data_IF_915371607361
#
_entry.id   IF_915371607361
#
_cell.length_a   1.000
_cell.length_b   1.000
_cell.length_c   1.000
_cell.angle_alpha   90.00
_cell.angle_beta   90.00
_cell.angle_gamma   90.00
#
_symmetry.space_group_name_H-M   'P 1'
#
loop_
_entity.id
_entity.type
_entity.pdbx_description
1 polymer ?
#
# COMPACT_ATOMS: atom_id res chain seq x y z
N UNK A 1 23.93 -6.01 18.60
CA UNK A 1 23.60 -4.46 18.76
C UNK A 1 22.39 -3.95 18.05
N UNK A 2 21.64 -4.66 17.38
CA UNK A 2 20.35 -4.82 16.21
C UNK A 2 19.48 -3.00 16.75
N UNK A 3 19.46 -3.22 18.21
CA UNK A 3 18.04 -1.96 19.21
C UNK A 3 18.60 -0.67 19.23
N UNK A 4 19.45 -0.41 18.45
CA UNK A 4 20.18 1.19 18.77
C UNK A 4 20.16 1.77 16.83
N UNK A 5 20.30 0.94 16.25
CA UNK A 5 19.77 1.38 14.57
C UNK A 5 18.20 1.47 14.52
N UNK A 6 17.31 0.76 15.20
CA UNK A 6 16.19 0.57 14.54
C UNK A 6 15.35 1.97 15.66
N UNK A 7 16.00 2.38 16.47
CA UNK A 7 15.94 3.71 16.99
C UNK A 7 16.01 5.18 16.50
N UNK A 8 17.43 4.71 15.87
CA UNK A 8 18.12 6.02 14.92
C UNK A 8 16.84 6.50 13.66
N UNK A 9 16.33 5.18 13.13
CA UNK A 9 15.74 5.08 11.71
C UNK A 9 14.22 5.56 12.39
N UNK A 10 13.92 5.24 13.84
CA UNK A 10 12.43 5.79 14.01
C UNK A 10 12.77 6.97 14.54
N UNK A 11 13.40 7.78 15.15
CA UNK A 11 13.68 8.73 15.52
C UNK A 11 14.01 10.07 14.36
N UNK A 12 14.69 9.17 13.17
CA UNK A 12 14.67 9.87 11.93
C UNK A 12 13.56 10.26 10.98
N UNK A 13 13.07 9.08 11.12
CA UNK A 13 11.47 9.14 9.92
C UNK A 13 10.39 10.03 10.66
N UNK A 14 10.18 10.10 12.28
CA UNK A 14 9.45 11.19 13.17
C UNK A 14 10.04 12.50 12.88
N UNK A 15 11.16 12.59 12.52
CA UNK A 15 11.83 14.64 12.55
C UNK A 15 11.51 14.78 10.66
N UNK A 16 11.71 13.46 10.00
CA UNK A 16 11.88 14.10 8.45
C UNK A 16 10.41 13.84 7.73
N UNK A 17 9.12 13.15 8.06
CA UNK A 17 8.28 12.54 7.91
C UNK A 17 6.97 14.07 8.53
N UNK A 18 7.56 14.87 7.53
CA UNK A 18 5.91 15.76 8.05
C UNK A 18 5.63 16.31 6.68
N UNK A 19 4.26 15.92 6.00
CA UNK A 19 3.63 16.28 4.69
C UNK A 19 3.73 18.10 5.25
N UNK A 20 3.50 18.62 3.86
CA UNK A 20 3.24 19.70 3.89
C UNK A 20 1.67 19.92 4.15
N UNK A 21 1.23 21.47 4.74
CA UNK A 21 -0.04 21.09 5.17
C UNK A 21 -1.04 20.73 3.95
N UNK A 22 -0.77 20.94 2.69
CA UNK A 22 -1.40 20.80 1.66
C UNK A 22 -1.70 19.26 1.01
N UNK A 23 -1.14 18.24 1.42
CA UNK A 23 -0.64 17.25 1.52
C UNK A 23 -1.25 16.23 2.37
N UNK A 24 -1.53 16.98 3.47
CA UNK A 24 -2.33 16.48 5.00
C UNK A 24 -3.39 17.00 4.40
N UNK A 25 -3.79 17.85 4.13
CA UNK A 25 -5.59 18.27 3.97
C UNK A 25 -5.85 17.42 3.09
N UNK A 26 -5.14 17.07 1.40
CA UNK A 26 -5.58 15.57 0.91
C UNK A 26 -5.61 14.63 1.05
N UNK A 27 -4.90 14.35 2.18
CA UNK A 27 -4.88 12.77 3.16
C UNK A 27 -5.73 12.59 3.81
N UNK A 28 -6.27 14.17 4.47
CA UNK A 28 -7.71 14.00 5.84
C UNK A 28 -9.01 13.66 4.53
N UNK A 29 -9.02 14.10 3.06
CA UNK A 29 -9.91 13.72 2.41
C UNK A 29 -10.58 12.50 2.08
N UNK A 30 -9.55 12.09 2.11
CA UNK A 30 -9.09 10.63 1.54
C UNK A 30 -9.77 9.83 2.56
N UNK A 31 -8.87 9.76 3.84
CA UNK A 31 -9.12 9.02 5.31
C UNK A 31 -10.76 9.14 5.70
N UNK A 32 -11.20 10.53 5.21
CA UNK A 32 -12.43 10.61 5.65
C UNK A 32 -13.37 9.83 5.05
N UNK A 33 -13.54 9.75 3.83
CA UNK A 33 -13.95 8.68 2.86
C UNK A 33 -14.17 7.53 2.80
N UNK A 34 -12.80 6.78 3.57
CA UNK A 34 -12.21 5.50 4.06
C UNK A 34 -12.65 5.53 5.37
N UNK A 35 -12.73 6.04 6.46
CA UNK A 35 -13.09 6.12 7.85
C UNK A 35 -14.62 6.24 7.74
N UNK A 36 -15.24 6.76 7.54
CA UNK A 36 -16.66 6.68 7.12
C UNK A 36 -17.31 5.72 7.00
N UNK A 37 -16.76 4.56 5.79
CA UNK A 37 -17.18 3.43 5.90
C UNK A 37 -16.63 2.52 7.19
N UNK A 38 -17.85 1.17 7.51
CA UNK A 38 -17.52 0.34 8.18
C UNK A 38 -16.14 -0.54 8.13
N UNK A 39 -15.77 -0.36 9.71
CA UNK A 39 -14.83 -1.15 9.99
C UNK A 39 -14.63 -2.62 9.86
N UNK A 40 -13.21 -3.22 9.86
CA UNK A 40 -12.37 -2.93 9.91
C UNK A 40 -11.98 -2.36 8.41
N UNK A 41 -10.90 -0.97 8.54
CA UNK A 41 -10.38 -0.49 7.60
C UNK A 41 -8.70 -1.60 7.05
N UNK A 42 -8.91 -1.99 6.08
CA UNK A 42 -7.76 -2.58 4.84
C UNK A 42 -7.27 -1.92 4.30
N UNK A 43 -6.03 -2.18 4.27
CA UNK A 43 -5.13 -1.07 2.97
C UNK A 43 -4.59 -1.85 2.24
N UNK A 44 -4.55 -2.53 0.76
CA UNK A 44 -3.69 -3.38 0.27
C UNK A 44 -3.24 -2.67 -0.80
N UNK A 45 -1.73 -2.99 -0.87
CA UNK A 45 -0.95 -2.26 -1.97
C UNK A 45 -0.81 -3.42 -2.83
N UNK A 46 -1.47 -2.97 -4.11
CA UNK A 46 -1.43 -3.77 -5.50
C UNK A 46 -0.48 -3.64 -6.39
N UNK A 47 0.94 -4.14 -6.70
CA UNK A 47 2.29 -3.65 -7.66
C UNK A 47 1.75 -4.18 -8.79
N UNK A 48 1.63 -4.05 -9.68
CA UNK A 48 1.87 -4.38 -11.09
C UNK A 48 2.93 -3.60 -11.93
N UNK A 49 2.50 -3.02 -13.21
CA UNK A 49 3.12 -2.13 -13.69
C UNK A 49 4.35 -3.22 -14.65
N UNK A 50 5.70 -2.29 -14.47
CA UNK A 50 7.07 -2.95 -14.74
C UNK A 50 7.28 -3.70 -13.82
N UNK A 51 7.01 -4.36 -12.74
CA UNK A 51 7.32 -5.33 -11.68
C UNK A 51 7.20 -6.59 -11.98
N UNK A 52 6.39 -7.29 -12.98
CA UNK A 52 6.67 -8.31 -13.55
C UNK A 52 7.87 -8.54 -14.12
N UNK A 53 8.29 -7.65 -15.26
CA UNK A 53 9.89 -7.53 -15.98
C UNK A 53 11.15 -7.56 -15.08
N UNK A 54 10.89 -6.93 -13.88
CA UNK A 54 11.75 -6.83 -12.68
C UNK A 54 11.93 -7.63 -12.16
N UNK A 55 10.68 -8.51 -11.21
CA UNK A 55 11.14 -9.92 -11.09
C UNK A 55 11.73 -10.87 -11.82
N UNK A 56 11.28 -11.11 -12.93
CA UNK A 56 11.57 -11.75 -13.90
C UNK A 56 12.94 -11.90 -14.29
N UNK A 57 13.54 -10.39 -14.36
CA UNK A 57 15.01 -10.41 -14.59
C UNK A 57 15.54 -10.57 -13.32
N UNK A 58 15.06 -10.49 -11.89
CA UNK A 58 15.70 -10.53 -10.73
C UNK A 58 16.06 -12.32 -10.50
N UNK A 59 14.70 -13.22 -11.25
CA UNK A 59 14.61 -14.87 -11.03
C UNK A 59 13.82 -14.57 -9.26
N UNK A 60 12.78 -13.44 -9.48
CA UNK A 60 11.82 -13.37 -8.03
C UNK A 60 10.45 -14.03 -8.62
N UNK A 61 9.80 -14.61 -7.75
CA UNK A 61 8.29 -14.61 -8.21
C UNK A 61 7.20 -13.30 -7.66
N UNK A 62 6.88 -12.84 -8.76
CA UNK A 62 5.70 -11.48 -8.40
C UNK A 62 5.03 -12.30 -7.39
N UNK A 63 4.35 -10.94 -6.62
CA UNK A 63 2.96 -11.59 -5.76
C UNK A 63 1.70 -10.98 -6.69
N UNK A 64 1.08 -12.41 -6.81
CA UNK A 64 -0.11 -11.86 -7.38
C UNK A 64 -1.63 -11.57 -6.55
N UNK A 65 -2.01 -11.11 -6.87
CA UNK A 65 -3.94 -10.49 -6.21
C UNK A 65 -4.32 -12.04 -4.99
N UNK A 66 -4.15 -12.65 -5.63
CA UNK A 66 -4.69 -13.95 -4.85
C UNK A 66 -3.39 -14.24 -3.84
N UNK A 67 -2.28 -13.69 -3.52
CA UNK A 67 -1.29 -14.03 -3.06
C UNK A 67 -1.76 -12.99 -1.10
N UNK A 68 -2.24 -11.82 -2.10
CA UNK A 68 -2.18 -10.60 -1.24
C UNK A 68 -3.77 -11.01 0.01
N UNK A 69 -4.84 -11.17 -0.68
CA UNK A 69 -5.58 -12.03 -0.20
C UNK A 69 -5.33 -13.16 0.78
N UNK A 70 -4.48 -14.27 0.32
CA UNK A 70 -4.51 -15.77 0.88
C UNK A 70 -3.76 -15.09 2.10
N UNK A 71 -2.53 -14.60 2.47
CA UNK A 71 -1.63 -14.30 3.55
C UNK A 71 -2.92 -13.20 4.38
N UNK A 72 -3.40 -12.70 3.92
CA UNK A 72 -4.33 -11.70 4.93
C UNK A 72 -5.48 -12.21 5.47
N UNK A 73 -5.87 -13.60 4.95
CA UNK A 73 -6.58 -14.11 5.32
C UNK A 73 -5.97 -15.33 6.45
N UNK A 74 -4.81 -15.82 6.34
CA UNK A 74 -4.17 -17.25 6.92
C UNK A 74 -3.78 -16.01 7.74
N UNK A 75 -3.26 -14.87 8.17
CA UNK A 75 -2.86 -14.21 9.78
C UNK A 75 -3.87 -13.44 10.38
N UNK A 76 -5.05 -13.16 9.44
CA UNK A 76 -6.51 -12.88 10.74
C UNK A 76 -8.02 -13.35 9.90
N UNK A 77 -7.55 -14.60 10.24
CA UNK A 77 -8.97 -15.65 9.78
C UNK A 77 -10.40 -15.46 10.07
N UNK A 78 -10.36 -14.61 11.18
CA UNK A 78 -11.67 -13.81 11.84
C UNK A 78 -11.93 -12.62 11.00
N UNK A 79 -11.46 -11.94 10.63
CA UNK A 79 -11.62 -10.77 10.05
C UNK A 79 -12.27 -10.51 8.54
N UNK A 80 -13.66 -10.15 8.90
CA UNK A 80 -14.70 -10.17 7.60
C UNK A 80 -15.26 -8.97 7.88
N UNK A 81 -16.07 -8.43 6.80
CA UNK A 81 -16.76 -7.53 6.58
C UNK A 81 -15.55 -6.26 6.27
N UNK A 82 -16.21 -5.03 6.48
CA UNK A 82 -15.43 -4.17 6.65
C UNK A 82 -15.07 -2.85 5.18
N UNK A 83 -14.03 -2.41 5.14
CA UNK A 83 -13.94 -1.78 3.86
C UNK A 83 -12.45 -2.04 3.65
N UNK A 84 -12.24 -2.21 2.45
CA UNK A 84 -10.59 -2.84 1.54
C UNK A 84 -10.46 -1.31 0.58
N UNK A 85 -9.74 -0.63 0.65
CA UNK A 85 -9.25 0.20 -0.03
C UNK A 85 -7.53 -0.16 -0.76
N UNK A 86 -7.74 -0.24 -1.87
CA UNK A 86 -7.15 -0.72 -2.93
C UNK A 86 -6.25 0.29 -3.51
N UNK A 87 -4.70 -0.35 -3.15
CA UNK A 87 -3.88 1.38 -3.97
C UNK A 87 -2.78 0.53 -4.74
N UNK A 88 -2.95 1.18 -6.25
CA UNK A 88 -2.14 0.05 -6.92
C UNK A 88 -1.78 1.08 -8.39
N UNK A 89 -1.30 0.15 -9.24
CA UNK A 89 -0.72 0.89 -10.20
C UNK A 89 -0.62 -0.31 -11.84
N UNK A 90 -1.57 -0.83 -11.43
CA UNK A 90 -2.36 -2.13 -12.42
C UNK A 90 -3.80 -1.90 -12.66
N UNK A 91 -4.70 -1.85 -13.52
CA UNK A 91 -6.00 -1.40 -13.17
C UNK A 91 -6.35 -2.72 -13.10
N UNK A 92 -5.87 -3.82 -13.95
CA UNK A 92 -6.95 -4.81 -14.22
C UNK A 92 -6.60 -6.07 -13.09
N UNK A 93 -5.10 -5.60 -12.18
CA UNK A 93 -4.79 -6.32 -11.05
C UNK A 93 -5.68 -5.94 -9.91
N UNK A 94 -5.62 -4.84 -9.81
CA UNK A 94 -6.84 -3.70 -9.10
C UNK A 94 -8.55 -3.93 -8.74
N UNK A 95 -9.07 -4.50 -10.19
CA UNK A 95 -9.82 -5.13 -10.55
C UNK A 95 -10.21 -6.41 -9.56
N UNK A 96 -9.21 -7.53 -10.20
CA UNK A 96 -8.95 -8.89 -9.70
C UNK A 96 -8.56 -8.78 -8.07
N UNK A 97 -8.37 -8.14 -7.72
CA UNK A 97 -7.96 -8.28 -6.13
C UNK A 97 -9.19 -7.13 -5.33
N UNK A 98 -10.11 -7.09 -5.85
CA UNK A 98 -11.27 -5.76 -5.83
C UNK A 98 -12.14 -7.41 -5.79
N UNK A 99 -12.14 -8.03 -7.03
CA UNK A 99 -12.85 -9.63 -7.06
C UNK A 99 -13.08 -10.13 -5.63
N UNK A 100 -11.41 -10.83 -5.76
CA UNK A 100 -11.19 -11.58 -3.98
C UNK A 100 -11.46 -10.92 -2.84
N UNK A 101 -11.08 -9.57 -2.65
CA UNK A 101 -11.38 -9.53 -1.49
C UNK A 101 -13.16 -9.03 -0.88
N UNK A 102 -14.08 -8.67 -1.72
CA UNK A 102 -15.20 -8.80 -1.78
C UNK A 102 -15.99 -10.26 -1.90
N UNK A 103 -15.29 -11.52 -2.24
CA UNK A 103 -15.61 -12.61 -2.43
C UNK A 103 -15.23 -13.31 -0.94
N UNK A 104 -14.14 -13.15 -0.68
CA UNK A 104 -13.20 -13.69 0.48
C UNK A 104 -13.31 -12.70 2.03
N UNK A 105 -13.26 -11.59 1.94
CA UNK A 105 -12.99 -10.80 2.68
C UNK A 105 -14.58 -10.13 3.59
N UNK A 106 -15.67 -10.19 2.00
CA UNK A 106 -16.94 -9.57 2.07
C UNK A 106 -16.36 -8.03 2.53
N UNK A 107 -15.43 -7.28 2.14
CA UNK A 107 -15.14 -6.19 2.07
C UNK A 107 -15.89 -5.07 1.25
N UNK A 108 -16.46 -3.72 1.72
CA UNK A 108 -16.84 -2.77 0.84
C UNK A 108 -15.29 -2.57 0.24
N UNK A 109 -15.58 -2.06 -1.21
CA UNK A 109 -14.16 -1.45 -1.68
C UNK A 109 -14.01 -0.30 -2.33
N UNK A 110 -12.86 0.34 -1.56
CA UNK A 110 -12.64 1.66 -2.69
C UNK A 110 -11.15 1.34 -2.93
N UNK A 111 -11.35 2.34 -4.22
CA UNK A 111 -9.83 2.02 -5.33
C UNK A 111 -9.36 3.55 -5.31
N UNK A 112 -7.90 3.35 -5.53
CA UNK A 112 -6.85 4.58 -5.77
C UNK A 112 -5.76 4.10 -7.13
N UNK A 113 -5.79 4.33 -7.85
CA UNK A 113 -4.29 4.04 -8.48
C UNK A 113 -4.94 5.05 -9.94
N UNK A 114 -3.40 4.83 -10.97
CA UNK A 114 -3.60 5.62 -11.91
C UNK A 114 -4.84 5.61 -13.01
N UNK A 115 -4.89 6.39 -13.80
CA UNK A 115 -6.47 6.32 -14.49
C UNK A 115 -6.67 5.44 -15.29
N UNK A 116 -7.92 4.63 -15.98
CA UNK A 116 -7.81 3.65 -16.40
C UNK A 116 -7.20 3.78 -17.96
N UNK A 117 -6.69 2.33 -18.26
CA UNK A 117 -5.97 2.10 -19.20
C UNK A 117 -4.02 1.94 -19.22
N UNK A 118 -3.54 2.98 -18.30
CA UNK A 118 -2.57 3.15 -17.58
C UNK A 118 -1.85 2.56 -17.18
N UNK A 119 -0.55 1.88 -17.04
CA UNK A 119 0.38 1.28 -16.27
C UNK A 119 1.67 2.18 -15.49
N UNK A 120 2.24 1.68 -14.04
CA UNK A 120 3.05 2.42 -13.67
C UNK A 120 4.27 2.14 -14.64
N UNK A 121 4.95 2.90 -15.36
CA UNK A 121 6.52 2.69 -15.83
C UNK A 121 7.42 3.18 -15.52
N UNK A 122 7.94 3.06 -15.07
CA UNK A 122 9.35 3.77 -14.33
C UNK A 122 10.12 5.02 -15.31
N UNK A 123 10.33 3.94 -16.82
CA UNK A 123 10.92 5.14 -17.81
C UNK A 123 9.60 6.22 -18.24
N UNK A 124 8.54 5.84 -18.44
CA UNK A 124 7.46 6.87 -18.74
C UNK A 124 7.12 8.19 -17.49
N UNK A 125 7.18 7.18 -16.11
CA UNK A 125 7.58 8.28 -14.87
C UNK A 125 8.47 9.46 -15.48
N UNK A 126 9.58 8.95 -15.33
CA UNK A 126 10.68 10.04 -15.62
C UNK A 126 10.61 10.72 -17.07
N UNK A 127 10.10 10.50 -17.56
CA UNK A 127 10.12 11.35 -18.84
C UNK A 127 8.42 12.62 -19.22
N UNK A 128 7.80 12.36 -17.83
CA UNK A 128 6.95 12.67 -17.92
C UNK A 128 7.03 13.82 -17.45
N UNK A 129 6.09 15.94 -18.01
CA UNK A 129 6.62 17.13 -17.71
C UNK A 129 7.27 17.07 -15.70
N UNK A 130 7.19 18.03 -15.52
CA UNK A 130 7.68 18.44 -14.12
C UNK A 130 6.61 18.49 -13.47
N UNK A 131 5.61 19.24 -13.87
CA UNK A 131 4.03 19.28 -12.92
C UNK A 131 3.61 17.94 -12.53
N UNK A 132 3.34 17.36 -13.82
CA UNK A 132 2.89 15.92 -14.04
C UNK A 132 3.58 15.31 -12.72
N UNK A 133 4.66 15.19 -13.02
CA UNK A 133 6.02 14.21 -11.77
C UNK A 133 5.24 14.92 -10.27
N UNK A 134 5.54 16.31 -10.15
CA UNK A 134 5.31 16.44 -9.13
C UNK A 134 3.33 16.05 -8.42
N UNK A 135 2.66 16.21 -9.19
CA UNK A 135 1.19 15.41 -9.26
C UNK A 135 1.03 14.13 -8.88
N UNK A 136 1.75 13.51 -9.59
CA UNK A 136 2.04 11.81 -9.43
C UNK A 136 2.64 11.67 -8.03
N UNK A 137 4.03 12.71 -7.64
CA UNK A 137 4.04 12.38 -6.75
C UNK A 137 3.80 12.61 -5.11
N UNK A 138 3.03 13.90 -4.95
CA UNK A 138 1.82 13.99 -4.23
C UNK A 138 0.91 13.56 -4.08
N UNK A 139 0.63 12.81 -5.09
CA UNK A 139 -0.72 11.49 -5.31
C UNK A 139 0.41 10.12 -4.40
N UNK A 140 1.23 9.82 -4.56
CA UNK A 140 2.04 8.60 -3.92
C UNK A 140 2.26 9.24 -2.23
N UNK A 141 2.67 10.37 -2.01
CA UNK A 141 2.68 10.70 -0.54
C UNK A 141 1.26 10.59 0.25
N UNK A 142 0.25 10.81 -0.66
CA UNK A 142 -1.11 10.53 0.34
C UNK A 142 -1.51 9.67 -0.06
N UNK A 143 -1.13 8.82 -0.72
CA UNK A 143 -1.48 7.48 -0.68
C UNK A 143 -0.53 6.42 0.30
N UNK A 144 0.62 6.50 0.56
CA UNK A 144 1.62 6.36 1.74
C UNK A 144 0.63 6.60 2.94
N UNK A 145 0.09 7.52 3.09
CA UNK A 145 -0.12 7.96 4.35
C UNK A 145 -1.42 7.29 4.66
N UNK A 146 -2.54 7.13 3.86
CA UNK A 146 -4.01 6.27 3.97
C UNK A 146 -3.23 4.74 4.24
N UNK A 147 -2.39 3.96 3.27
CA UNK A 147 -1.98 2.56 3.95
C UNK A 147 -1.37 2.88 5.31
N UNK A 148 -0.57 4.06 5.44
CA UNK A 148 0.00 3.95 6.65
C UNK A 148 -0.71 4.18 8.26
N UNK A 149 -1.98 4.76 8.39
CA UNK A 149 -2.45 4.98 8.79
C UNK A 149 -4.40 4.04 8.91
N UNK A 150 -4.65 3.18 7.95
CA UNK A 150 -5.23 1.85 7.87
C UNK A 150 -5.14 1.15 9.22
N UNK A 151 -6.19 0.26 9.61
CA UNK A 151 -5.94 -0.44 11.00
C UNK A 151 -5.28 -1.63 10.47
N UNK A 152 -5.37 -2.36 9.28
CA UNK A 152 -4.36 -3.21 8.79
C UNK A 152 -3.76 -2.99 7.18
N UNK A 153 -2.44 -3.59 7.12
CA UNK A 153 -2.07 -3.13 5.59
C UNK A 153 -1.48 -4.53 5.21
N UNK A 154 -1.70 -4.44 3.69
CA UNK A 154 -1.05 -5.75 3.08
C UNK A 154 -0.13 -5.01 1.91
N UNK A 155 0.84 -5.94 1.73
CA UNK A 155 1.94 -5.44 0.82
C UNK A 155 2.78 -6.50 0.18
N UNK A 156 3.38 -6.55 -0.76
CA UNK A 156 4.89 -7.59 -1.14
C UNK A 156 6.12 -7.00 -0.63
N UNK A 157 6.43 -8.10 -0.20
CA UNK A 157 8.10 -7.61 -0.06
C UNK A 157 9.10 -7.52 -1.11
N UNK A 158 8.97 -7.90 -2.31
CA UNK A 158 9.25 -7.21 -3.77
C UNK A 158 8.86 -5.69 -3.90
N UNK A 159 7.93 -5.38 -3.29
CA UNK A 159 8.08 -3.68 -3.56
C UNK A 159 8.75 -3.08 -2.18
N UNK A 160 9.11 -1.52 -2.61
CA UNK A 160 9.63 -0.94 -1.97
C UNK A 160 8.37 0.03 -0.89
N UNK A 161 7.93 -0.21 -1.44
CA UNK A 161 6.21 0.53 -0.33
C UNK A 161 5.89 0.00 0.63
N UNK A 162 6.38 -1.85 0.76
CA UNK A 162 5.85 -2.29 2.20
C UNK A 162 6.87 -1.79 2.80
N UNK A 163 7.95 -1.66 3.15
CA UNK A 163 8.56 -1.27 3.82
C UNK A 163 8.67 0.22 4.08
N UNK A 164 8.17 1.21 3.38
CA UNK A 164 8.10 2.58 3.67
C UNK A 164 6.89 2.73 4.70
N UNK A 165 5.93 1.87 4.21
CA UNK A 165 4.19 1.87 4.65
C UNK A 165 4.79 1.43 5.88
N UNK A 166 5.30 0.16 6.34
CA UNK A 166 5.47 -0.01 7.54
C UNK A 166 6.43 0.70 8.50
N UNK A 167 7.31 1.20 7.95
CA UNK A 167 8.07 2.06 8.48
C UNK A 167 7.71 3.15 9.50
N UNK A 168 6.22 3.90 8.16
CA UNK A 168 5.49 5.08 8.86
C UNK A 168 4.55 4.67 9.89
N UNK A 169 4.02 3.49 9.42
CA UNK A 169 3.08 2.93 10.36
C UNK A 169 3.31 2.45 12.05
N UNK A 170 4.67 2.31 12.61
CA UNK A 170 5.29 2.01 13.13
C UNK A 170 5.90 2.81 13.68
N UNK A 171 6.86 3.89 13.21
CA UNK A 171 7.08 5.28 13.76
C UNK A 171 6.91 6.42 13.63
N UNK A 172 5.64 6.78 12.67
CA UNK A 172 5.16 7.91 12.84
C UNK A 172 3.25 7.97 13.56
N UNK A 173 2.75 6.39 13.07
CA UNK A 173 1.64 6.37 13.71
C UNK A 173 1.51 5.85 14.18
N UNK A 174 2.67 5.00 14.94
CA UNK A 174 2.06 3.81 16.27
C UNK A 174 1.53 2.82 16.36
N UNK A 175 1.27 2.11 14.85
CA UNK A 175 0.36 1.13 14.55
C UNK A 175 1.07 -0.01 15.22
N UNK A 176 0.60 -1.16 15.59
CA UNK A 176 1.05 -2.44 16.04
C UNK A 176 1.86 -3.42 15.21
N UNK A 177 3.24 -3.99 15.12
CA UNK A 177 3.92 -4.80 14.02
C UNK A 177 2.80 -5.51 13.35
N UNK A 178 2.45 -6.19 13.88
CA UNK A 178 1.44 -7.49 13.25
C UNK A 178 0.73 -6.76 12.29
N UNK A 179 -0.31 -5.73 12.49
CA UNK A 179 -1.40 -5.32 11.42
C UNK A 179 -0.49 -4.91 10.36
N UNK A 180 0.81 -5.39 10.04
CA UNK A 180 1.52 -5.11 8.83
C UNK A 180 1.74 -6.72 7.73
N UNK A 181 0.80 -6.96 7.02
CA UNK A 181 0.80 -8.09 6.31
C UNK A 181 1.52 -8.49 5.26
N UNK A 182 2.38 -9.73 5.11
CA UNK A 182 4.34 -9.44 4.15
C UNK A 182 3.16 -10.97 3.06
N UNK A 183 2.82 -10.37 1.71
CA UNK A 183 2.34 -11.20 1.24
C UNK A 183 3.27 -12.26 0.12
N UNK A 184 4.20 -12.11 0.11
CA UNK A 184 5.45 -13.06 -0.20
C UNK A 184 5.58 -14.26 0.57
N UNK A 185 5.30 -14.21 1.56
CA UNK A 185 5.32 -15.69 2.50
C UNK A 185 4.88 -16.72 1.86
N UNK A 186 3.72 -16.94 0.94
CA UNK A 186 2.63 -18.01 0.50
C UNK A 186 3.68 -18.54 -0.52
N UNK A 187 4.76 -17.93 -1.38
CA UNK A 187 5.71 -17.95 -2.76
C UNK A 187 6.38 -19.36 -2.49
N UNK A 188 6.24 -19.60 -0.94
CA UNK A 188 7.34 -20.91 -0.80
C UNK A 188 6.83 -22.18 -0.77
#
# INVERSE_FOLDING_TARGET
MPGQWVNLERRGLQKLWHPAPFLKQATAEVLREFQQKPAPHVAFHVRGGDKFAEDQRGKRMSTRPEHLVASFRAQYPSVQGGTCMLIGDDHKLLDQTAALVRQHLHCTVLRRGIEAGSKHEQAEFNGLPLEQRCAATHRLVVDLEVMAQAEYFVGSATSGMLFLVRSLRHAVYHKPPDTCVEASAVLS
#
